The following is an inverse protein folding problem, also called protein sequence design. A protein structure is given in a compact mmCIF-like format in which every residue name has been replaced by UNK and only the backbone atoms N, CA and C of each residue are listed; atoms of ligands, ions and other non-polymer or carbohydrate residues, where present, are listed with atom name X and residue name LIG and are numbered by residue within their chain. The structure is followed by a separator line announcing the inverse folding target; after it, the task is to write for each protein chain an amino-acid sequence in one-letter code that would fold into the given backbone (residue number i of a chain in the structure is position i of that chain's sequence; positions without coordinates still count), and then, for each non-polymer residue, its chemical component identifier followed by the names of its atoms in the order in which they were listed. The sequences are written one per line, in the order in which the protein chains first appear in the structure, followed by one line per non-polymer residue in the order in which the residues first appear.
data_IF_631632429456
#
_entry.id   IF_631632429456
#
_cell.length_a   1.000
_cell.length_b   1.000
_cell.length_c   1.000
_cell.angle_alpha   90.00
_cell.angle_beta   90.00
_cell.angle_gamma   90.00
#
_symmetry.space_group_name_H-M   'P 1'
#
loop_
_entity.id
_entity.type
_entity.pdbx_description
1 polymer ?
#
# COMPACT_ATOMS: atom_id res chain seq x y z
N UNK A 1 -4.36 -13.64 17.12
CA UNK A 1 -4.94 -13.60 15.65
C UNK A 1 -4.24 -12.34 14.98
N UNK A 2 -4.50 -10.92 15.29
CA UNK A 2 -3.95 -9.56 14.64
C UNK A 2 -2.28 -10.01 15.05
N UNK A 3 -1.76 -10.42 15.99
CA UNK A 3 -0.44 -10.20 15.92
C UNK A 3 0.48 -11.16 15.28
N UNK A 4 -0.57 -12.18 14.95
CA UNK A 4 0.13 -13.99 13.89
C UNK A 4 -0.04 -13.41 12.91
N UNK A 5 -0.70 -12.54 12.59
CA UNK A 5 -0.96 -12.02 10.66
C UNK A 5 0.49 -11.16 10.49
N UNK A 6 0.12 -9.98 11.38
CA UNK A 6 1.33 -9.06 11.14
C UNK A 6 2.74 -9.71 11.19
N UNK A 7 2.62 -10.47 12.23
CA UNK A 7 4.38 -11.66 12.11
C UNK A 7 4.49 -11.84 11.13
N UNK A 8 3.56 -12.82 10.48
CA UNK A 8 3.30 -13.70 9.00
C UNK A 8 4.04 -12.57 7.75
N UNK A 9 3.51 -11.13 8.18
CA UNK A 9 3.62 -10.03 6.53
C UNK A 9 4.66 -9.79 7.17
N UNK A 10 5.53 -9.15 8.56
CA UNK A 10 6.66 -8.43 8.49
C UNK A 10 7.76 -9.46 8.27
N UNK A 11 7.39 -10.90 8.54
CA UNK A 11 8.91 -11.82 8.28
C UNK A 11 8.45 -12.00 6.89
N UNK A 12 8.00 -12.03 5.96
CA UNK A 12 7.38 -12.04 4.78
C UNK A 12 8.74 -11.27 4.09
N UNK A 13 8.43 -9.61 4.28
CA UNK A 13 8.94 -8.68 4.32
C UNK A 13 10.68 -8.29 4.30
N UNK A 14 10.35 -9.04 5.80
CA UNK A 14 12.15 -9.13 5.77
C UNK A 14 12.77 -10.14 5.43
N UNK A 15 12.60 -11.28 4.77
CA UNK A 15 13.25 -12.50 4.67
C UNK A 15 13.02 -12.63 3.44
N UNK A 16 12.07 -12.14 2.45
CA UNK A 16 12.08 -12.66 0.77
C UNK A 16 11.89 -11.63 0.00
N UNK A 17 12.68 -11.95 -1.14
CA UNK A 17 12.81 -11.21 -2.42
C UNK A 17 11.64 -10.53 -2.84
N UNK A 18 11.06 -9.56 -2.57
CA UNK A 18 9.45 -8.99 -3.16
C UNK A 18 9.76 -8.95 -4.74
N UNK A 19 10.79 -9.54 -5.57
CA UNK A 19 10.81 -9.19 -6.62
C UNK A 19 10.56 -10.82 -7.72
N UNK A 20 10.43 -11.73 -6.53
CA UNK A 20 10.35 -13.40 -7.17
C UNK A 20 9.23 -13.83 -6.32
N UNK A 21 8.50 -12.77 -5.86
CA UNK A 21 6.96 -13.57 -4.92
C UNK A 21 6.18 -13.27 -5.97
N UNK A 22 5.04 -14.12 -6.28
CA UNK A 22 4.06 -14.46 -7.32
C UNK A 22 2.74 -13.04 -7.69
N UNK A 23 2.84 -11.73 -6.38
CA UNK A 23 2.53 -10.66 -6.75
C UNK A 23 3.00 -9.50 -6.82
N UNK A 24 4.34 -9.71 -7.45
CA UNK A 24 5.21 -8.67 -7.67
C UNK A 24 4.99 -7.98 -9.07
N UNK A 25 4.76 -6.82 -9.38
CA UNK A 25 4.67 -6.33 -10.51
C UNK A 25 5.73 -4.75 -10.44
N UNK A 26 6.47 -4.86 -12.03
CA UNK A 26 7.19 -3.61 -12.01
C UNK A 26 6.21 -2.59 -11.97
N UNK A 27 5.39 -2.80 -12.96
CA UNK A 27 4.20 -1.47 -12.97
C UNK A 27 2.73 -2.12 -12.60
N UNK A 28 2.33 -1.26 -11.59
CA UNK A 28 1.10 -2.07 -11.42
C UNK A 28 -0.03 -1.23 -12.72
N UNK A 29 0.47 -1.98 -14.13
CA UNK A 29 -0.55 -1.18 -14.88
C UNK A 29 -1.95 -1.07 -14.66
N UNK A 30 -2.85 -1.89 -14.52
CA UNK A 30 -4.20 -2.17 -14.08
C UNK A 30 -4.53 -1.42 -13.52
N UNK A 31 -4.11 -1.49 -11.99
CA UNK A 31 -4.29 -0.17 -10.87
C UNK A 31 -4.35 1.17 -10.92
N UNK A 32 -3.38 1.71 -12.11
CA UNK A 32 -3.17 2.68 -12.86
C UNK A 32 -3.84 3.61 -13.41
N UNK A 33 -4.18 2.49 -14.41
CA UNK A 33 -5.38 2.36 -15.68
C UNK A 33 -7.10 2.91 -14.75
N UNK A 34 -7.07 2.04 -13.68
CA UNK A 34 -8.38 2.07 -12.68
C UNK A 34 -8.42 3.49 -12.09
N UNK A 35 -7.44 3.72 -11.27
CA UNK A 35 -7.33 5.15 -10.56
C UNK A 35 -7.48 6.10 -11.65
N UNK A 36 -6.81 6.21 -13.01
CA UNK A 36 -6.84 7.25 -14.24
C UNK A 36 -8.47 7.23 -14.76
N UNK A 37 -9.53 6.32 -14.43
CA UNK A 37 -10.45 6.41 -15.00
C UNK A 37 -11.17 7.05 -14.15
N UNK A 38 -10.89 7.28 -12.69
CA UNK A 38 -11.43 7.65 -11.17
C UNK A 38 -11.56 9.25 -11.83
N UNK A 39 -10.55 10.22 -12.87
CA UNK A 39 -10.83 11.24 -13.00
C UNK A 39 -10.52 12.18 -11.62
N UNK A 40 -9.51 11.46 -10.56
CA UNK A 40 -9.49 12.22 -9.30
C UNK A 40 -8.44 13.63 -9.90
N UNK A 41 -9.13 14.45 -8.82
CA UNK A 41 -7.96 16.27 -8.65
C UNK A 41 -6.25 15.59 -7.79
N UNK A 42 -5.73 16.08 -8.47
CA UNK A 42 -3.91 15.99 -7.79
C UNK A 42 -4.18 15.64 -6.40
N UNK A 43 -4.82 16.24 -5.76
CA UNK A 43 -4.88 16.91 -4.66
C UNK A 43 -5.58 15.85 -3.56
N UNK A 44 -6.70 15.31 -4.28
CA UNK A 44 -7.75 14.09 -3.85
C UNK A 44 -7.31 13.35 -3.13
N UNK A 45 -7.03 12.88 -1.70
CA UNK A 45 -6.73 12.07 -1.01
C UNK A 45 -7.21 10.40 -1.42
N UNK A 46 -5.98 9.78 -1.58
CA UNK A 46 -5.58 8.29 -2.19
C UNK A 46 -5.41 7.76 -1.22
N UNK A 47 -5.77 6.54 -0.50
CA UNK A 47 -5.57 5.37 0.58
C UNK A 47 -5.50 4.48 -0.44
N UNK A 48 -4.27 3.41 -0.72
CA UNK A 48 -3.47 2.72 -0.95
C UNK A 48 -3.11 1.35 0.05
N UNK A 49 -4.44 0.26 0.18
CA UNK A 49 -3.97 -0.52 1.35
C UNK A 49 -3.43 -1.71 0.99
N UNK A 50 -2.83 -2.36 2.10
CA UNK A 50 -1.75 -3.28 1.84
C UNK A 50 -0.85 -3.25 0.74
N UNK A 51 -0.25 -1.67 0.60
CA UNK A 51 1.00 -1.48 0.02
C UNK A 51 1.86 -2.44 -0.42
N UNK A 52 2.16 -3.16 0.44
CA UNK A 52 3.49 -3.92 0.59
C UNK A 52 4.86 -2.80 -0.04
N UNK A 53 5.34 -3.82 -0.93
CA UNK A 53 6.65 -3.47 -1.94
C UNK A 53 6.40 -3.12 -2.91
N UNK A 54 4.76 -2.71 -3.46
CA UNK A 54 4.44 -1.73 -4.28
C UNK A 54 5.02 -1.07 -5.47
N UNK A 55 5.08 -0.75 -6.06
CA UNK A 55 5.06 0.89 -7.23
C UNK A 55 4.40 1.41 -7.05
N UNK A 56 2.98 1.28 -6.76
CA UNK A 56 1.51 1.88 -6.98
C UNK A 56 1.77 3.79 -6.83
N UNK A 57 2.23 3.99 -5.57
CA UNK A 57 2.81 5.14 -5.02
C UNK A 57 3.83 6.12 -5.73
N UNK A 58 4.97 5.05 -6.15
CA UNK A 58 6.01 5.47 -7.06
C UNK A 58 5.19 6.10 -8.22
N UNK A 59 4.03 5.46 -8.99
CA UNK A 59 3.79 6.37 -9.97
C UNK A 59 2.35 6.97 -9.80
N UNK A 60 1.65 6.97 -8.62
CA UNK A 60 1.24 8.08 -8.19
C UNK A 60 1.70 9.03 -7.79
N UNK A 61 2.66 9.33 -7.22
CA UNK A 61 4.07 10.69 -7.16
C UNK A 61 4.29 11.05 -8.60
N UNK A 62 4.50 10.47 -9.36
CA UNK A 62 4.98 10.91 -10.66
C UNK A 62 4.27 11.35 -11.61
N UNK A 63 3.03 10.59 -11.16
CA UNK A 63 1.94 11.15 -11.90
C UNK A 63 1.05 12.47 -11.50
N UNK A 64 1.91 13.22 -10.16
CA UNK A 64 1.74 14.46 -9.59
C UNK A 64 0.86 14.82 -8.57
N UNK A 65 0.12 13.38 -8.08
CA UNK A 65 -0.84 13.13 -6.83
C UNK A 65 -0.23 13.64 -5.52
N UNK A 66 -0.75 14.37 -4.75
CA UNK A 66 -0.23 15.07 -4.01
C UNK A 66 -0.44 14.46 -2.25
N UNK A 67 -1.27 13.62 -2.48
CA UNK A 67 -2.08 13.07 -1.03
C UNK A 67 -2.30 11.54 -1.33
N UNK A 68 -1.22 10.63 -0.90
CA UNK A 68 -1.16 9.65 -0.76
C UNK A 68 -1.19 9.02 0.89
N UNK A 69 -1.68 7.94 0.75
CA UNK A 69 -1.44 7.50 2.03
C UNK A 69 -1.59 5.95 1.42
N UNK A 70 -0.12 4.93 2.05
CA UNK A 70 0.36 3.94 2.30
C UNK A 70 -0.07 3.24 3.22
N UNK A 71 -0.77 1.96 3.71
CA UNK A 71 -1.24 1.30 4.76
C UNK A 71 -0.71 0.00 4.51
N UNK A 72 -0.49 -0.37 5.25
CA UNK A 72 0.17 -1.99 5.79
C UNK A 72 0.09 -2.10 6.92
N UNK A 73 0.03 -3.77 7.08
CA UNK A 73 0.68 -4.75 8.41
C UNK A 73 1.67 -4.56 8.87
N UNK A 74 2.76 -4.69 7.86
CA UNK A 74 3.96 -4.47 8.53
C UNK A 74 4.83 -3.28 8.03
N UNK A 75 5.30 -2.99 9.09
CA UNK A 75 5.89 -2.38 9.28
C UNK A 75 7.63 -2.71 7.96
N UNK A 76 8.37 -3.43 7.88
CA UNK A 76 9.10 -3.62 6.94
C UNK A 76 9.14 -3.72 5.73
N UNK A 77 7.47 -3.92 5.09
CA UNK A 77 6.78 -3.22 3.54
C UNK A 77 7.12 -1.79 3.37
N UNK A 78 6.66 -0.85 4.64
CA UNK A 78 6.21 0.84 4.57
C UNK A 78 8.32 1.22 3.99
N UNK A 79 9.05 0.71 5.03
CA UNK A 79 9.97 1.03 5.08
C UNK A 79 10.99 0.89 3.75
N UNK A 80 10.39 -0.38 2.92
CA UNK A 80 11.30 -0.53 1.92
C UNK A 80 10.73 0.80 0.43
N UNK A 81 9.86 1.01 0.73
CA UNK A 81 9.07 2.20 0.10
C UNK A 81 9.33 2.93 0.23
N UNK A 82 9.67 3.63 1.52
CA UNK A 82 10.39 4.91 2.21
C UNK A 82 11.55 5.06 1.73
N UNK A 83 12.27 3.90 1.65
CA UNK A 83 13.64 4.38 1.30
C UNK A 83 13.87 4.84 -0.32
N UNK A 84 12.90 3.66 -1.14
CA UNK A 84 12.58 4.47 -2.65
C UNK A 84 12.64 5.41 -2.73
N UNK A 85 11.42 6.36 -2.07
CA UNK A 85 11.18 7.54 -2.37
C UNK A 85 11.95 8.34 -2.05
N UNK A 86 12.95 8.06 -0.60
CA UNK A 86 13.56 9.31 -0.08
C UNK A 86 14.96 9.25 -1.17
N UNK A 87 15.38 8.68 -1.88
CA UNK A 87 16.17 8.69 -3.08
C UNK A 87 15.83 9.82 -4.13
N UNK A 88 13.99 9.78 -4.45
CA UNK A 88 13.01 10.82 -4.92
C UNK A 88 12.80 12.46 -4.75
N UNK A 89 13.29 12.13 -3.73
CA UNK A 89 12.66 13.74 -2.92
C UNK A 89 10.77 13.35 -2.54
N UNK A 90 10.08 12.29 -2.73
CA UNK A 90 9.09 12.36 -2.66
C UNK A 90 8.56 11.81 -1.62
N UNK A 91 7.24 12.41 -1.13
CA UNK A 91 6.42 12.67 -0.03
C UNK A 91 5.53 11.51 -0.21
N UNK A 92 4.73 10.51 0.47
CA UNK A 92 3.55 9.72 0.99
C UNK A 92 3.58 9.90 2.18
N UNK A 93 2.00 9.57 3.27
CA UNK A 93 1.56 9.32 4.12
C UNK A 93 1.60 7.65 4.26
N UNK A 94 2.56 7.13 5.25
CA UNK A 94 2.44 5.57 6.00
C UNK A 94 1.60 5.63 6.86
N UNK A 95 1.20 4.37 7.20
CA UNK A 95 0.57 3.70 8.35
C UNK A 95 0.91 2.76 8.28
N UNK A 96 1.56 1.79 9.42
CA UNK A 96 1.39 0.29 9.86
C UNK A 96 0.46 -0.02 10.52
N UNK A 97 -0.73 -0.55 9.92
CA UNK A 97 -1.85 -0.73 10.63
C UNK A 97 -2.50 -1.81 10.31
N UNK A 98 -3.05 -2.55 10.83
CA UNK A 98 -4.25 -3.93 10.52
C UNK A 98 -5.78 -3.07 9.51
N UNK A 99 -5.85 -3.27 8.62
CA UNK A 99 -7.08 -1.99 8.11
C UNK A 99 -7.95 -2.53 8.53
N UNK A 100 -8.45 -3.93 9.58
CA UNK A 100 -9.75 -3.97 10.19
C UNK A 100 -9.88 -3.06 11.26
N UNK A 101 -8.75 -2.26 11.80
CA UNK A 101 -9.04 -1.20 13.29
C UNK A 101 -8.50 -0.11 12.79
N UNK A 102 -8.51 -0.09 11.31
CA UNK A 102 -7.57 1.43 10.54
C UNK A 102 -8.99 2.35 10.22
N UNK A 103 -8.92 3.36 10.78
CA UNK A 103 -9.93 4.27 10.75
C UNK A 103 -9.62 5.89 10.31
N UNK A 104 -9.69 6.04 9.21
CA UNK A 104 -9.04 7.37 8.52
C UNK A 104 -9.66 8.86 9.02
N UNK A 105 -8.62 9.44 9.51
CA UNK A 105 -8.88 10.96 10.11
C UNK A 105 -9.75 11.89 9.12
N UNK A 106 -9.32 11.45 8.01
CA UNK A 106 -9.34 12.50 7.16
C UNK A 106 -10.53 11.93 5.69
N UNK A 107 -11.06 12.53 5.06
CA UNK A 107 -11.91 11.98 3.72
C UNK A 107 -10.98 11.62 2.74
N UNK A 108 -11.10 10.02 2.48
CA UNK A 108 -10.41 9.74 1.84
C UNK A 108 -11.54 9.50 0.28
N UNK A 109 -11.05 10.25 -0.39
CA UNK A 109 -11.97 9.98 -1.97
C UNK A 109 -11.74 8.91 -2.83
N UNK A 110 -10.38 7.90 -3.27
CA UNK A 110 -10.37 6.48 -3.32
C UNK A 110 -9.32 5.63 -2.80
N UNK A 111 -10.43 4.54 -2.32
CA UNK A 111 -9.70 3.42 -1.86
C UNK A 111 -9.36 2.26 -2.76
N UNK A 112 -7.72 2.19 -2.43
CA UNK A 112 -7.28 0.99 -3.68
C UNK A 112 -6.89 -0.19 -3.18
N UNK A 113 -6.94 -1.48 -2.96
CA UNK A 113 -6.52 -2.43 -2.61
C UNK A 113 -6.07 -3.47 -3.93
N UNK A 114 -5.08 -4.12 -3.75
CA UNK A 114 -4.66 -5.28 -4.25
C UNK A 114 -4.53 -6.81 -3.42
N UNK A 115 -5.48 -7.81 -3.88
CA UNK A 115 -4.80 -9.17 -3.31
C UNK A 115 -5.00 -9.43 -1.58
N UNK A 116 -5.18 -7.68 -1.25
CA UNK A 116 -5.16 -7.88 0.84
C UNK A 116 -6.27 -8.40 1.58
N UNK A 117 -7.60 -8.39 0.69
CA UNK A 117 -8.98 -9.05 1.49
C UNK A 117 -8.58 -10.23 1.38
N UNK A 118 -8.15 -10.95 0.43
CA UNK A 118 -8.10 -12.58 0.04
C UNK A 118 -7.38 -13.19 1.63
N UNK A 119 -6.52 -11.99 2.35
CA UNK A 119 -5.49 -12.60 3.39
C UNK A 119 -6.18 -12.75 4.43
N UNK A 120 -7.35 -12.17 4.70
CA UNK A 120 -8.37 -12.00 5.60
C UNK A 120 -9.02 -12.84 5.66
N UNK A 121 -8.17 -13.98 6.52
CA UNK A 121 -9.43 -14.93 6.89
C UNK A 121 -10.25 -14.94 8.28
N UNK A 122 -11.19 -14.95 7.93
CA UNK A 122 -12.86 -14.55 8.19
C UNK A 122 -13.15 -16.08 9.76
N UNK A 123 -11.61 -16.58 10.13
CA UNK A 123 -11.86 -17.50 11.33
C UNK A 123 -12.02 -16.97 12.51
N UNK A 124 -12.77 -15.83 12.50
CA UNK A 124 -12.85 -15.75 13.95
C UNK A 124 -13.97 -17.03 14.77
N UNK A 125 -13.04 -17.32 15.59
CA UNK A 125 -13.82 -19.02 16.27
C UNK A 125 -13.32 -18.06 18.11
#
# INVERSE_FOLDING_TARGET
MEATLENHWETVYQTKDTTKVGWHQTKPQISLDFIGKAKLAKDEAILDVGGGDSKLVDYLLADGFQDITVLDISEAALEMIKHRLKERQVQAKFVVSNILGFHPIEKISLWHYRAVFHSLNGKGE
#
